data_IF_542776525933
#
_entry.id   IF_542776525933
#
_cell.length_a   1.000
_cell.length_b   1.000
_cell.length_c   1.000
_cell.angle_alpha   90.00
_cell.angle_beta   90.00
_cell.angle_gamma   90.00
#
_symmetry.space_group_name_H-M   'P 1'
#
loop_
_entity.id
_entity.type
_entity.pdbx_description
1 polymer ?
#
# COMPACT_ATOMS: atom_id res chain seq x y z
N UNK A 1 -10.58 -2.95 18.69
CA UNK A 1 -10.23 -1.79 17.97
C UNK A 1 -10.22 -1.66 17.18
N UNK A 2 -10.93 -1.14 16.54
CA UNK A 2 -11.11 -0.61 14.89
C UNK A 2 -10.15 0.92 14.34
N UNK A 3 -9.40 0.81 13.20
CA UNK A 3 -8.33 1.23 12.15
C UNK A 3 -8.74 2.53 12.35
N UNK A 4 -9.97 2.87 11.93
CA UNK A 4 -10.96 3.91 11.26
C UNK A 4 -10.17 5.38 11.73
N UNK A 5 -9.96 6.42 10.65
CA UNK A 5 -9.41 7.88 11.33
C UNK A 5 -8.04 7.36 11.73
N UNK A 6 -7.41 6.82 11.10
CA UNK A 6 -6.09 6.29 11.04
C UNK A 6 -4.98 6.41 10.58
N UNK A 7 -4.22 6.68 10.55
CA UNK A 7 -2.84 6.77 9.26
C UNK A 7 -1.84 5.99 8.81
N UNK A 8 -2.35 5.29 7.76
CA UNK A 8 -1.39 3.76 6.85
C UNK A 8 0.08 4.36 7.81
N UNK A 9 0.43 2.85 8.35
CA UNK A 9 1.94 3.06 8.65
C UNK A 9 2.92 2.60 7.87
N UNK A 10 4.20 2.88 7.12
CA UNK A 10 4.96 2.53 6.41
C UNK A 10 4.90 1.26 5.77
N UNK A 11 4.57 1.07 4.87
CA UNK A 11 4.77 -0.77 4.38
C UNK A 11 5.70 -0.75 3.07
N UNK A 12 6.54 -2.32 2.68
CA UNK A 12 6.56 -2.40 1.30
C UNK A 12 6.45 -3.91 1.04
N UNK A 13 5.95 -4.19 0.19
CA UNK A 13 5.88 -5.61 0.27
C UNK A 13 5.45 -5.90 -1.77
N UNK A 14 5.80 -6.98 -1.99
CA UNK A 14 6.26 -7.58 -2.95
C UNK A 14 4.42 -8.13 -3.60
N UNK A 15 4.09 -7.80 -4.54
CA UNK A 15 2.94 -8.11 -5.37
C UNK A 15 2.82 -8.35 -6.97
N UNK A 16 2.21 -9.48 -7.34
CA UNK A 16 1.95 -9.79 -8.53
C UNK A 16 1.00 -9.19 -9.57
N UNK A 17 1.27 -8.04 -10.44
CA UNK A 17 0.10 -7.09 -11.24
C UNK A 17 0.40 -7.25 -12.61
N UNK A 18 -0.10 -7.60 -13.78
CA UNK A 18 -0.09 -7.43 -15.29
C UNK A 18 1.20 -8.31 -15.68
N UNK A 19 1.17 -9.14 -15.02
CA UNK A 19 2.32 -10.64 -15.68
C UNK A 19 3.34 -10.52 -15.10
N UNK A 20 3.85 -9.24 -14.01
CA UNK A 20 4.80 -8.73 -13.08
C UNK A 20 5.21 -8.97 -11.62
N UNK A 21 6.50 -8.89 -11.36
CA UNK A 21 6.42 -8.83 -9.87
C UNK A 21 6.69 -7.46 -9.47
N UNK A 22 6.11 -6.37 -8.93
CA UNK A 22 5.95 -5.24 -7.95
C UNK A 22 6.87 -5.04 -6.86
N UNK A 23 7.18 -4.29 -6.28
CA UNK A 23 7.38 -3.44 -5.18
C UNK A 23 6.39 -2.98 -4.65
N UNK A 24 5.11 -2.64 -3.98
CA UNK A 24 4.15 -1.36 -3.48
C UNK A 24 4.69 -0.83 -2.39
N UNK A 25 4.07 -0.20 -1.89
CA UNK A 25 4.30 0.74 -0.46
C UNK A 25 3.49 1.38 -0.23
N UNK A 26 3.43 2.32 0.76
CA UNK A 26 2.53 2.92 1.61
C UNK A 26 2.52 4.46 0.50
N UNK A 27 3.72 4.90 -0.04
CA UNK A 27 3.71 5.64 -1.04
C UNK A 27 3.02 6.00 -2.04
N UNK A 28 2.97 4.41 -2.27
CA UNK A 28 2.73 4.47 -4.14
C UNK A 28 0.48 4.94 -4.13
N UNK A 29 0.34 4.34 -2.86
CA UNK A 29 -1.26 4.78 -2.48
C UNK A 29 -1.65 5.79 -1.72
N UNK A 30 -0.25 6.95 -1.65
CA UNK A 30 -0.61 8.23 -0.97
C UNK A 30 -1.53 9.44 -1.76
N UNK A 31 -2.51 9.97 -1.63
CA UNK A 31 -3.16 10.61 -2.43
C UNK A 31 -4.08 10.40 -3.11
N UNK A 32 -3.83 8.74 -3.54
CA UNK A 32 -5.06 8.47 -4.41
C UNK A 32 -6.18 7.21 -3.08
N UNK A 33 -7.09 7.22 -3.99
CA UNK A 33 -8.30 6.52 -3.24
C UNK A 33 -8.78 5.30 -4.20
#
# INVERSE_FOLDING_TARGET
MALINTQIKPFAANAFKDGAFITVSADDIKDKW
#
